data_IF_298457834774
#
_entry.id   IF_298457834774
#
_cell.length_a   1.000
_cell.length_b   1.000
_cell.length_c   1.000
_cell.angle_alpha   90.00
_cell.angle_beta   90.00
_cell.angle_gamma   90.00
#
_symmetry.space_group_name_H-M   'P 1'
#
loop_
_entity.id
_entity.type
_entity.pdbx_description
1 polymer ?
#
# COMPACT_ATOMS: atom_id res chain seq x y z
N UNK A 1 5.66 10.88 -26.78
CA UNK A 1 5.54 10.37 -25.22
C UNK A 1 5.84 12.13 -24.56
N UNK A 2 4.78 12.32 -23.86
CA UNK A 2 5.45 13.57 -22.62
C UNK A 2 5.50 12.76 -21.60
N UNK A 3 7.07 13.26 -21.21
CA UNK A 3 7.36 12.99 -19.42
C UNK A 3 6.66 13.76 -18.18
N UNK A 4 6.29 13.15 -17.38
CA UNK A 4 5.49 13.73 -16.60
C UNK A 4 6.42 13.41 -15.32
N UNK A 5 6.32 14.14 -13.91
CA UNK A 5 6.57 13.94 -12.61
C UNK A 5 5.97 12.70 -12.03
N UNK A 6 6.19 12.02 -11.37
CA UNK A 6 5.22 10.48 -10.86
C UNK A 6 4.33 11.37 -9.53
N UNK A 7 3.21 10.50 -9.82
CA UNK A 7 2.15 10.86 -9.14
C UNK A 7 2.04 10.49 -7.23
N UNK A 8 0.97 11.06 -7.11
CA UNK A 8 1.34 11.02 -5.64
C UNK A 8 -0.33 10.74 -4.90
N UNK A 9 0.19 9.72 -4.17
CA UNK A 9 -1.36 9.77 -3.46
C UNK A 9 -1.42 10.17 -2.06
N UNK A 10 -2.09 11.10 -1.79
CA UNK A 10 -2.16 11.36 -0.90
C UNK A 10 -3.25 11.02 0.54
N UNK A 11 -4.14 9.85 -0.19
CA UNK A 11 -4.81 9.03 0.89
C UNK A 11 -5.05 7.69 0.62
N UNK A 12 -4.17 7.03 0.86
CA UNK A 12 -4.16 5.37 0.19
C UNK A 12 -4.43 4.25 1.51
N UNK A 13 -4.93 3.09 1.21
CA UNK A 13 -4.82 2.31 2.53
C UNK A 13 -4.67 0.98 1.09
N UNK A 14 -3.40 0.77 1.40
CA UNK A 14 -2.86 -0.19 1.61
C UNK A 14 -3.18 -2.24 1.76
N UNK A 15 -3.79 -2.10 2.19
CA UNK A 15 -4.60 -3.16 3.37
C UNK A 15 -5.69 -3.95 2.69
N UNK A 16 -6.46 -2.80 2.21
CA UNK A 16 -7.92 -3.10 1.36
C UNK A 16 -7.44 -3.69 -0.31
N UNK A 17 -6.74 -3.39 -0.57
CA UNK A 17 -6.04 -3.13 -2.48
C UNK A 17 -7.37 -3.04 -3.12
N UNK A 18 -8.12 -1.74 -2.99
CA UNK A 18 -9.07 -1.29 -3.28
C UNK A 18 -10.44 -1.78 -3.49
N UNK A 19 -10.99 -2.51 -2.13
CA UNK A 19 -12.28 -3.34 -2.05
C UNK A 19 -12.54 -2.43 -1.29
N UNK A 20 -13.89 -2.58 -1.92
CA UNK A 20 -15.10 -1.69 -1.47
C UNK A 20 -16.58 -1.69 -0.23
N UNK A 21 -16.16 -3.42 -0.23
CA UNK A 21 -17.58 -4.14 0.74
C UNK A 21 -16.75 -4.97 1.90
N UNK A 22 -16.64 -3.68 3.01
CA UNK A 22 -15.86 -4.28 4.07
C UNK A 22 -16.17 -5.52 4.53
N UNK A 23 -18.22 -5.45 4.78
CA UNK A 23 -18.13 -6.74 5.87
C UNK A 23 -17.94 -8.09 5.11
N UNK A 24 -17.56 -7.89 3.76
CA UNK A 24 -16.88 -9.35 3.26
C UNK A 24 -15.42 -9.56 3.16
N UNK A 25 -14.80 -8.11 3.07
CA UNK A 25 -13.53 -8.18 3.24
C UNK A 25 -12.60 -8.80 4.69
N UNK A 26 -12.90 -7.54 5.59
CA UNK A 26 -12.08 -7.96 6.72
C UNK A 26 -12.32 -9.12 7.63
N UNK A 27 -13.98 -10.00 7.38
CA UNK A 27 -14.58 -11.14 8.15
C UNK A 27 -13.10 -12.38 6.72
N UNK A 28 -12.93 -12.34 5.89
CA UNK A 28 -12.07 -12.92 5.09
C UNK A 28 -10.57 -12.54 5.25
N UNK A 29 -9.86 -11.91 5.64
CA UNK A 29 -8.14 -11.52 5.77
C UNK A 29 -7.59 -11.27 7.40
N UNK A 30 -8.57 -10.40 7.76
CA UNK A 30 -8.59 -10.04 9.28
C UNK A 30 -7.94 -11.24 10.07
N UNK A 31 -6.64 -10.98 10.77
CA UNK A 31 -5.82 -12.32 11.37
C UNK A 31 -5.08 -13.08 10.97
N UNK A 32 -5.40 -13.03 9.37
CA UNK A 32 -4.76 -14.25 8.20
C UNK A 32 -3.31 -14.14 8.04
N UNK A 33 -2.30 -13.53 8.64
CA UNK A 33 -0.91 -13.39 8.45
C UNK A 33 -1.07 -12.64 6.77
N UNK A 34 -2.50 -12.43 6.36
CA UNK A 34 -1.97 -11.69 4.70
C UNK A 34 -1.82 -10.38 4.20
N UNK A 35 -1.95 -9.08 5.72
CA UNK A 35 -1.48 -8.59 5.40
C UNK A 35 -0.23 -7.87 4.73
N UNK A 36 0.39 -8.29 4.64
CA UNK A 36 1.80 -8.06 4.12
C UNK A 36 1.89 -8.57 2.93
N UNK A 37 1.21 -9.65 2.39
CA UNK A 37 0.94 -9.79 0.85
C UNK A 37 0.24 -9.12 0.55
N UNK A 38 -0.86 -8.42 0.90
CA UNK A 38 -2.14 -7.56 0.09
C UNK A 38 -1.64 -6.18 0.09
N UNK A 39 -0.73 -5.90 1.10
CA UNK A 39 -0.46 -4.45 1.01
C UNK A 39 1.01 -4.19 -0.08
N UNK A 40 1.81 -6.08 -0.03
CA UNK A 40 2.94 -5.44 -1.24
C UNK A 40 2.39 -5.52 -2.48
N UNK A 41 1.20 -6.44 -2.62
CA UNK A 41 0.15 -6.22 -3.87
C UNK A 41 -0.26 -4.98 -4.59
N UNK A 42 -0.90 -4.11 -3.51
CA UNK A 42 -1.29 -2.76 -3.66
C UNK A 42 -0.54 -1.57 -3.79
N UNK A 43 1.14 -1.83 -3.20
CA UNK A 43 1.92 -0.78 -3.76
C UNK A 43 2.74 -1.27 -4.70
N UNK A 44 2.79 -2.34 -5.33
CA UNK A 44 3.21 -2.71 -6.56
C UNK A 44 2.21 -2.06 -7.84
N UNK A 45 1.01 -1.92 -7.18
CA UNK A 45 -0.09 -1.59 -8.29
C UNK A 45 -0.10 -0.10 -8.69
N UNK A 46 0.10 0.18 -7.04
CA UNK A 46 0.54 2.24 -7.26
C UNK A 46 1.36 2.17 -8.12
N UNK A 47 2.76 1.79 -7.86
CA UNK A 47 3.73 2.08 -8.60
C UNK A 47 3.70 1.80 -10.14
N UNK A 48 2.84 1.03 -10.59
CA UNK A 48 2.94 0.40 -11.93
C UNK A 48 1.77 1.18 -12.56
N UNK A 49 0.95 2.02 -11.71
CA UNK A 49 -0.11 3.30 -12.49
C UNK A 49 0.81 4.21 -12.17
N UNK A 50 1.95 4.24 -11.93
CA UNK A 50 2.47 5.97 -11.89
C UNK A 50 2.32 6.39 -10.59
N UNK A 51 1.85 6.15 -9.73
CA UNK A 51 2.23 6.66 -8.35
C UNK A 51 3.94 6.30 -7.70
N UNK A 52 4.58 7.47 -7.29
CA UNK A 52 5.73 7.25 -6.90
C UNK A 52 6.00 7.77 -5.44
N UNK A 53 4.90 8.50 -4.88
CA UNK A 53 4.71 8.37 -2.91
C UNK A 53 3.27 8.58 -2.89
N UNK A 54 2.95 7.55 -1.94
CA UNK A 54 1.49 7.43 -1.61
C UNK A 54 1.50 7.96 0.20
N UNK A 55 0.35 7.81 0.74
CA UNK A 55 0.15 7.91 2.13
C UNK A 55 -0.69 7.20 2.83
N UNK A 56 -0.34 6.08 3.43
CA UNK A 56 -1.44 5.46 3.89
C UNK A 56 -1.88 5.87 5.30
N UNK A 57 -3.14 6.29 5.50
CA UNK A 57 -4.06 6.79 6.17
C UNK A 57 -4.81 5.90 7.51
N UNK A 58 -4.81 4.27 7.53
CA UNK A 58 -5.86 3.78 8.07
C UNK A 58 -5.49 2.27 8.15
N UNK A 59 -4.34 1.93 7.69
CA UNK A 59 -3.09 0.36 7.79
C UNK A 59 -3.08 -0.03 9.47
N UNK A 60 -2.80 -1.33 9.33
CA UNK A 60 -2.91 -1.94 10.87
C UNK A 60 -0.99 -1.79 11.34
N UNK A 61 -0.66 -0.66 11.79
CA UNK A 61 0.41 0.00 12.24
C UNK A 61 1.97 -0.94 11.93
N UNK A 62 1.45 -1.94 12.58
CA UNK A 62 3.18 -3.37 12.05
C UNK A 62 3.40 -3.22 10.46
N UNK A 63 1.78 -3.65 10.03
CA UNK A 63 2.29 -3.66 8.39
C UNK A 63 2.65 -2.76 7.71
N UNK A 64 2.07 -1.55 8.05
CA UNK A 64 2.07 -0.52 7.61
C UNK A 64 3.46 0.06 7.84
N UNK A 65 4.22 -0.04 9.14
CA UNK A 65 5.76 0.34 9.11
C UNK A 65 6.46 -0.51 8.61
N UNK A 66 6.35 -2.08 8.24
CA UNK A 66 6.71 -3.01 7.27
C UNK A 66 6.71 -2.77 6.09
N UNK A 67 5.71 -2.49 5.33
CA UNK A 67 6.02 -2.57 3.72
C UNK A 67 7.18 -1.10 3.62
N UNK A 68 6.87 -0.26 4.32
CA UNK A 68 7.72 1.07 4.22
C UNK A 68 8.80 0.75 4.44
N UNK A 69 9.51 0.17 4.74
CA UNK A 69 10.47 -0.73 5.37
C UNK A 69 11.47 -1.29 4.21
N UNK A 70 10.36 -2.26 4.07
CA UNK A 70 10.77 -3.36 2.82
C UNK A 70 10.99 -2.46 1.29
N UNK A 71 10.02 -1.53 1.16
CA UNK A 71 10.31 -0.70 0.22
C UNK A 71 11.33 0.35 0.06
N UNK A 72 11.30 1.08 1.32
CA UNK A 72 13.09 1.71 1.03
C UNK A 72 14.13 1.18 1.17
N UNK A 73 14.11 -0.27 1.39
CA UNK A 73 14.98 -1.64 1.66
C UNK A 73 15.36 -2.20 0.53
N UNK A 74 14.87 -1.92 -0.74
CA UNK A 74 14.41 -2.04 -2.29
C UNK A 74 14.14 -3.62 -2.28
N UNK A 75 13.13 -4.31 -1.08
CA UNK A 75 13.05 -5.71 -1.27
C UNK A 75 11.80 -6.21 -1.74
N UNK A 76 11.07 -5.11 -1.37
CA UNK A 76 9.14 -5.00 -2.21
C UNK A 76 9.38 -3.59 -3.31
N UNK A 77 8.70 -3.87 -4.77
CA UNK A 77 8.75 -3.39 -5.14
C UNK A 77 6.88 -2.18 -5.00
N UNK A 78 7.56 -0.84 -4.93
CA UNK A 78 6.06 -0.01 -4.58
C UNK A 78 6.75 1.79 -4.59
N UNK A 79 5.49 2.57 -4.28
CA UNK A 79 5.73 3.84 -4.43
C UNK A 79 6.37 4.23 -2.79
N UNK A 80 7.13 5.66 -2.60
CA UNK A 80 7.39 5.78 -1.55
C UNK A 80 6.67 5.79 -0.48
N UNK A 81 6.93 5.96 0.69
CA UNK A 81 5.59 5.28 1.77
C UNK A 81 5.58 6.50 2.76
N UNK A 82 4.40 7.32 2.78
CA UNK A 82 4.60 8.21 4.04
C UNK A 82 3.10 6.85 4.69
N UNK A 83 3.38 7.11 6.30
CA UNK A 83 2.24 6.25 7.07
C UNK A 83 1.93 7.22 8.62
N UNK A 84 0.89 7.11 8.58
CA UNK A 84 -0.03 8.45 10.12
C UNK A 84 0.13 7.40 11.04
N UNK A 85 0.91 6.17 11.44
CA UNK A 85 0.98 5.53 12.11
C UNK A 85 2.40 4.71 12.18
#
# INVERSE_FOLDING_TARGET
LTVMPGLNEAHAHLFIVGHGVYDEYFPRYEGQDRWREIMSISAAQLLRAGVTTARDLGGPLEESLWIRDEINAGRVEGPRMVVSG
#
